data_IF_236281440020
#
_entry.id   IF_236281440020
#
_cell.length_a   1.000
_cell.length_b   1.000
_cell.length_c   1.000
_cell.angle_alpha   90.00
_cell.angle_beta   90.00
_cell.angle_gamma   90.00
#
_symmetry.space_group_name_H-M   'P 1'
#
loop_
_entity.id
_entity.type
_entity.pdbx_description
1 polymer ?
#
# COMPACT_ATOMS: atom_id res chain seq x y z
N UNK A 1 52.51 52.58 -13.49
CA UNK A 1 53.13 51.92 -12.09
C UNK A 1 51.21 51.37 -11.80
N UNK A 2 50.50 50.14 -12.40
CA UNK A 2 49.01 50.14 -11.81
C UNK A 2 49.16 48.47 -11.59
N UNK A 3 49.28 48.11 -10.30
CA UNK A 3 48.82 46.74 -10.11
C UNK A 3 47.36 46.02 -10.83
N UNK A 4 46.93 45.54 -11.74
CA UNK A 4 45.86 44.79 -11.43
C UNK A 4 45.30 43.59 -10.97
N UNK A 5 44.78 43.97 -10.14
CA UNK A 5 43.86 42.54 -8.98
C UNK A 5 43.00 41.76 -10.08
N UNK A 6 43.94 40.31 -10.42
CA UNK A 6 42.82 39.58 -10.74
C UNK A 6 42.14 38.69 -10.01
N UNK A 7 40.93 38.94 -10.18
CA UNK A 7 39.55 38.67 -9.20
C UNK A 7 39.33 37.06 -10.20
N UNK A 8 39.65 36.12 -8.84
CA UNK A 8 39.01 34.91 -9.00
C UNK A 8 37.87 34.30 -8.67
N UNK A 9 37.31 34.33 -9.80
CA UNK A 9 35.68 33.48 -9.37
C UNK A 9 35.98 32.32 -8.96
N UNK A 10 35.88 32.37 -8.09
CA UNK A 10 35.28 30.70 -7.57
C UNK A 10 34.13 30.60 -8.29
N UNK A 11 33.81 29.79 -8.98
CA UNK A 11 32.46 28.76 -9.24
C UNK A 11 32.36 27.62 -8.73
N UNK A 12 31.90 28.07 -7.65
CA UNK A 12 30.92 26.75 -6.11
C UNK A 12 30.04 25.83 -7.22
N UNK A 13 30.79 25.01 -7.96
CA UNK A 13 30.18 24.07 -8.47
C UNK A 13 29.17 23.08 -7.92
N UNK A 14 27.99 23.14 -7.41
CA UNK A 14 26.84 22.93 -6.52
C UNK A 14 26.19 21.98 -7.35
N UNK A 15 26.97 20.85 -7.28
CA UNK A 15 26.25 19.45 -7.48
C UNK A 15 25.20 19.19 -6.56
N UNK A 16 24.01 19.51 -7.52
CA UNK A 16 22.84 18.81 -7.10
C UNK A 16 23.06 17.27 -7.38
N UNK A 17 23.34 16.79 -6.33
CA UNK A 17 23.27 15.32 -6.28
C UNK A 17 21.05 15.31 -5.96
N UNK A 18 20.89 14.88 -7.47
CA UNK A 18 19.75 14.47 -7.51
C UNK A 18 19.39 13.27 -6.78
N UNK A 19 18.78 13.29 -5.57
CA UNK A 19 18.17 11.98 -4.98
C UNK A 19 17.23 11.15 -5.39
N UNK A 20 18.01 10.55 -6.85
CA UNK A 20 16.72 9.34 -7.18
C UNK A 20 16.54 8.56 -6.24
N UNK A 21 15.07 8.46 -6.03
CA UNK A 21 15.06 7.37 -5.04
C UNK A 21 14.87 6.05 -6.00
N UNK A 22 16.49 5.79 -5.81
CA UNK A 22 16.64 4.56 -6.42
C UNK A 22 15.46 3.28 -5.97
N UNK A 23 14.78 2.63 -6.76
CA UNK A 23 13.95 1.23 -6.07
C UNK A 23 14.83 0.30 -5.41
N UNK A 24 14.56 -0.34 -4.62
CA UNK A 24 15.31 -1.68 -4.15
C UNK A 24 14.78 -3.04 -4.18
N UNK A 25 14.97 -3.89 -4.76
CA UNK A 25 14.81 -5.63 -5.03
C UNK A 25 13.93 -5.67 -3.57
N UNK A 26 14.34 -4.99 -2.34
CA UNK A 26 13.36 -4.96 -1.42
C UNK A 26 11.51 -4.88 -1.59
N UNK A 27 11.80 -3.38 -2.45
CA UNK A 27 10.32 -2.87 -2.78
C UNK A 27 9.82 -3.46 -4.06
N UNK A 28 10.32 -4.31 -4.87
CA UNK A 28 9.41 -5.67 -5.90
C UNK A 28 9.71 -6.73 -5.86
N UNK A 29 9.69 -7.37 -4.47
CA UNK A 29 10.12 -8.68 -3.98
C UNK A 29 9.89 -8.92 -2.50
N UNK A 30 9.14 -9.85 -2.19
CA UNK A 30 9.49 -10.86 -1.38
C UNK A 30 10.45 -11.70 -0.79
N UNK A 31 11.45 -12.60 0.39
CA UNK A 31 11.69 -13.35 0.57
C UNK A 31 10.65 -14.87 1.04
N UNK A 32 10.69 -15.66 0.27
CA UNK A 32 9.67 -17.02 0.51
C UNK A 32 10.18 -17.71 1.67
N UNK A 33 9.06 -18.06 2.60
CA UNK A 33 9.28 -18.66 3.78
C UNK A 33 8.85 -17.58 5.00
N UNK A 34 9.33 -16.01 4.57
CA UNK A 34 9.47 -14.81 5.73
C UNK A 34 8.08 -13.60 5.40
N UNK A 35 7.63 -14.85 6.33
CA UNK A 35 6.01 -14.56 6.13
C UNK A 35 4.94 -13.89 7.73
N UNK A 36 4.25 -13.44 7.69
CA UNK A 36 3.94 -12.95 9.17
C UNK A 36 2.75 -14.17 9.02
N UNK A 37 1.69 -15.25 10.17
CA UNK A 37 1.26 -16.19 10.55
C UNK A 37 -0.05 -15.47 10.96
N UNK A 38 -1.05 -15.63 10.34
CA UNK A 38 -2.48 -15.39 11.10
C UNK A 38 -3.04 -15.81 12.19
N UNK A 39 -2.89 -15.55 13.50
CA UNK A 39 -3.47 -16.34 14.68
C UNK A 39 -4.95 -16.01 14.64
N UNK A 40 -5.86 -16.28 15.52
CA UNK A 40 -7.15 -16.69 15.53
C UNK A 40 -7.84 -17.00 17.07
N UNK A 41 -8.41 -16.20 17.77
CA UNK A 41 -8.41 -16.98 18.82
C UNK A 41 -10.43 -16.38 19.02
N UNK A 42 -10.83 -17.03 20.49
CA UNK A 42 -12.17 -16.68 20.75
C UNK A 42 -12.20 -16.18 21.99
N UNK A 43 -12.54 -15.28 22.65
CA UNK A 43 -12.69 -14.80 23.63
C UNK A 43 -13.80 -14.00 24.58
N UNK A 44 -13.79 -13.33 25.66
CA UNK A 44 -14.65 -12.65 26.18
C UNK A 44 -13.94 -11.21 26.82
N UNK A 45 -14.76 -10.71 26.76
CA UNK A 45 -14.48 -8.80 26.76
C UNK A 45 -15.57 -8.96 27.81
N UNK A 46 -15.22 -8.05 29.49
CA UNK A 46 -15.48 -7.94 30.33
C UNK A 46 -15.54 -6.85 31.00
N UNK A 47 -16.52 -5.93 32.25
CA UNK A 47 -16.24 -4.71 32.39
C UNK A 47 -17.02 -3.70 31.07
N UNK A 48 -18.04 -3.96 30.62
CA UNK A 48 -18.26 -3.44 29.60
C UNK A 48 -19.54 -3.02 30.46
N UNK A 49 -19.73 -1.41 30.44
CA UNK A 49 -20.76 -0.48 31.33
C UNK A 49 -22.05 -0.47 30.49
N UNK A 50 -23.02 -1.64 30.81
CA UNK A 50 -24.03 -2.01 29.95
C UNK A 50 -24.20 -2.09 28.47
N UNK A 51 -22.91 -2.07 27.52
CA UNK A 51 -22.86 -2.18 26.16
C UNK A 51 -22.70 -3.52 25.19
N UNK A 52 -22.71 -4.52 26.32
CA UNK A 52 -22.11 -5.81 26.44
C UNK A 52 -23.37 -6.61 25.64
N UNK A 53 -23.33 -7.76 25.19
CA UNK A 53 -24.12 -8.59 24.61
C UNK A 53 -25.16 -9.33 25.40
N UNK A 54 -25.95 -9.32 24.96
CA UNK A 54 -27.47 -10.42 25.76
C UNK A 54 -26.97 -11.94 25.08
N UNK A 55 -26.40 -12.21 24.30
CA UNK A 55 -26.64 -13.80 23.55
C UNK A 55 -26.49 -15.11 24.50
N UNK A 56 -27.16 -16.24 24.52
CA UNK A 56 -27.27 -16.74 24.83
C UNK A 56 -25.92 -17.73 25.07
N UNK A 57 -25.20 -17.70 24.04
CA UNK A 57 -23.67 -17.95 23.27
C UNK A 57 -22.36 -17.23 24.26
N UNK A 58 -23.02 -16.26 24.81
CA UNK A 58 -21.86 -15.27 25.26
C UNK A 58 -22.04 -15.64 26.73
N UNK A 59 -23.66 -16.11 27.33
CA UNK A 59 -23.57 -16.71 28.63
C UNK A 59 -23.21 -17.93 28.62
N UNK A 60 -23.46 -18.54 27.88
CA UNK A 60 -22.57 -20.17 28.14
C UNK A 60 -21.00 -20.17 28.07
N UNK A 61 -20.47 -19.10 27.10
CA UNK A 61 -19.12 -19.45 26.82
C UNK A 61 -18.63 -18.94 28.29
N UNK A 62 -19.62 -17.90 29.24
CA UNK A 62 -19.17 -17.46 30.57
C UNK A 62 -18.95 -18.91 31.02
N UNK A 63 -20.37 -19.27 31.15
CA UNK A 63 -20.72 -20.28 32.44
C UNK A 63 -19.17 -21.35 32.35
N UNK A 64 -18.97 -21.72 30.96
CA UNK A 64 -18.05 -22.66 31.01
C UNK A 64 -16.77 -22.36 31.50
N UNK A 65 -16.53 -21.11 31.12
CA UNK A 65 -14.97 -20.27 31.98
C UNK A 65 -14.90 -20.33 33.66
N UNK A 66 -16.34 -20.07 34.12
CA UNK A 66 -16.37 -20.29 35.61
C UNK A 66 -16.19 -21.30 35.69
N UNK A 67 -16.80 -22.66 35.22
CA UNK A 67 -16.82 -23.66 35.32
C UNK A 67 -15.42 -24.51 34.96
N UNK A 68 -14.78 -23.88 34.74
CA UNK A 68 -13.76 -24.38 34.53
C UNK A 68 -12.82 -23.90 35.43
N UNK A 69 -12.77 -22.93 36.47
CA UNK A 69 -12.23 -22.50 37.77
C UNK A 69 -12.98 -22.42 38.60
N UNK A 70 -13.97 -24.14 38.86
CA UNK A 70 -14.47 -24.35 39.78
C UNK A 70 -15.71 -23.56 40.23
N UNK A 71 -16.50 -22.76 39.56
CA UNK A 71 -17.43 -22.28 39.86
C UNK A 71 -18.68 -22.27 38.98
N UNK A 72 -19.65 -23.17 39.95
CA UNK A 72 -21.12 -23.61 38.95
C UNK A 72 -22.17 -22.51 39.62
N UNK A 73 -22.45 -21.52 37.91
CA UNK A 73 -23.46 -20.80 38.27
C UNK A 73 -24.17 -21.15 36.99
N UNK A 74 -26.22 -21.32 37.25
CA UNK A 74 -26.53 -21.71 36.12
C UNK A 74 -26.50 -20.62 35.25
N UNK A 75 -26.70 -20.54 34.17
CA UNK A 75 -26.64 -19.90 32.54
C UNK A 75 -28.05 -18.57 32.97
N UNK A 76 -28.69 -19.33 33.62
CA UNK A 76 -30.44 -18.05 33.83
C UNK A 76 -29.98 -17.53 34.59
N UNK A 77 -28.92 -17.35 35.40
CA UNK A 77 -28.48 -16.54 36.79
C UNK A 77 -27.84 -15.03 36.08
N UNK A 78 -26.77 -16.09 35.09
CA UNK A 78 -26.49 -14.55 34.40
C UNK A 78 -26.72 -13.80 33.74
N UNK A 79 -27.58 -12.73 33.94
CA UNK A 79 -28.20 -11.69 33.27
C UNK A 79 -27.16 -10.29 33.07
N UNK A 80 -26.11 -10.14 32.37
CA UNK A 80 -25.25 -8.96 32.27
C UNK A 80 -25.39 -8.55 30.81
N UNK A 81 -25.11 -7.38 30.93
CA UNK A 81 -24.55 -6.44 29.52
C UNK A 81 -23.63 -6.09 29.46
N UNK A 82 -22.82 -6.65 30.54
CA UNK A 82 -21.04 -5.97 31.19
C UNK A 82 -19.99 -6.99 30.21
N UNK A 83 -20.54 -7.61 29.25
CA UNK A 83 -19.57 -9.03 28.83
C UNK A 83 -20.19 -9.08 27.29
N UNK A 84 -19.24 -9.19 26.60
CA UNK A 84 -19.05 -9.63 25.01
C UNK A 84 -18.60 -10.53 24.74
N UNK A 85 -18.56 -11.26 23.43
CA UNK A 85 -17.93 -12.76 22.68
C UNK A 85 -17.80 -11.87 21.69
N UNK A 86 -16.01 -12.14 21.47
CA UNK A 86 -15.37 -11.56 20.55
C UNK A 86 -14.54 -12.51 19.88
N UNK A 87 -14.14 -12.17 18.53
CA UNK A 87 -12.99 -12.82 17.91
C UNK A 87 -11.60 -11.99 18.27
N UNK A 88 -10.28 -12.69 18.66
CA UNK A 88 -9.35 -11.96 18.84
C UNK A 88 -8.46 -12.60 17.44
N UNK A 89 -7.88 -11.72 16.77
CA UNK A 89 -7.03 -11.78 15.58
C UNK A 89 -5.64 -10.78 15.93
N UNK A 90 -4.31 -11.64 15.25
CA UNK A 90 -3.23 -11.06 15.45
C UNK A 90 -2.16 -11.58 14.41
N UNK A 91 -1.50 -11.01 14.04
CA UNK A 91 -0.49 -11.26 12.96
C UNK A 91 0.93 -11.96 13.68
N UNK A 92 1.03 -13.19 13.78
CA UNK A 92 2.67 -13.66 14.30
C UNK A 92 3.61 -13.15 13.41
N UNK A 93 4.11 -12.08 13.48
CA UNK A 93 5.74 -11.65 13.00
C UNK A 93 6.39 -13.35 12.38
N UNK A 94 7.42 -12.89 11.48
CA UNK A 94 8.34 -14.17 11.31
C UNK A 94 9.64 -13.89 12.33
N UNK A 95 10.14 -14.89 12.61
CA UNK A 95 10.70 -15.17 14.01
C UNK A 95 11.00 -14.51 15.16
N UNK A 96 9.22 -14.11 15.59
CA UNK A 96 9.19 -13.96 16.82
C UNK A 96 9.36 -15.38 17.77
N UNK A 97 9.98 -14.51 19.23
CA UNK A 97 10.13 -15.64 20.03
C UNK A 97 9.47 -15.70 21.03
N UNK A 98 9.44 -16.95 22.03
CA UNK A 98 8.43 -16.95 23.16
C UNK A 98 8.88 -15.36 24.29
N UNK A 99 7.77 -14.83 24.68
CA UNK A 99 7.76 -13.63 25.65
C UNK A 99 7.62 -12.49 24.62
N UNK A 100 7.87 -12.47 23.18
CA UNK A 100 7.41 -11.07 22.46
C UNK A 100 6.03 -10.93 22.25
N UNK A 101 6.05 -9.39 22.46
CA UNK A 101 4.32 -8.74 22.59
C UNK A 101 3.94 -8.57 21.21
N UNK A 102 2.86 -8.87 20.76
CA UNK A 102 2.34 -8.25 19.73
C UNK A 102 0.72 -7.72 19.94
N UNK A 103 0.31 -6.63 18.62
CA UNK A 103 -1.01 -6.10 18.78
C UNK A 103 -1.47 -7.44 18.33
N UNK A 104 -3.19 -7.19 19.20
CA UNK A 104 -4.07 -7.71 18.77
C UNK A 104 -5.44 -6.91 18.19
N UNK A 105 -6.20 -7.16 17.21
CA UNK A 105 -7.60 -6.71 17.11
C UNK A 105 -8.74 -7.64 17.58
N UNK A 106 -9.85 -7.05 18.11
CA UNK A 106 -10.83 -7.48 19.07
C UNK A 106 -12.13 -7.01 17.97
N UNK A 107 -12.75 -8.27 18.10
CA UNK A 107 -14.01 -7.68 17.22
C UNK A 107 -15.61 -8.73 18.10
N UNK A 108 -16.39 -7.57 18.07
CA UNK A 108 -17.53 -8.03 18.79
C UNK A 108 -18.58 -9.65 17.86
N UNK A 109 -18.81 -10.70 18.15
CA UNK A 109 -19.37 -11.41 17.79
C UNK A 109 -21.30 -11.76 17.88
N UNK A 110 -21.26 -10.90 18.74
CA UNK A 110 -22.90 -10.78 19.23
C UNK A 110 -23.66 -9.65 19.07
N UNK A 111 -24.25 -9.11 20.21
CA UNK A 111 -25.40 -8.16 19.60
C UNK A 111 -24.86 -6.90 20.99
N UNK A 112 -23.38 -7.05 21.25
CA UNK A 112 -22.77 -5.92 22.05
C UNK A 112 -22.75 -4.65 21.08
N UNK A 113 -23.19 -3.57 21.32
CA UNK A 113 -23.28 -2.35 21.16
C UNK A 113 -21.68 -1.20 21.28
N UNK A 114 -21.19 -1.70 22.13
CA UNK A 114 -19.58 -1.30 22.46
C UNK A 114 -18.75 -2.08 23.21
N UNK A 115 -17.23 -2.22 22.72
CA UNK A 115 -16.25 -3.21 23.19
C UNK A 115 -15.58 -2.25 24.28
N UNK A 116 -15.72 -0.69 24.09
CA UNK A 116 -14.62 0.27 24.54
C UNK A 116 -14.77 0.08 26.28
N UNK A 117 -13.21 0.27 26.38
CA UNK A 117 -12.45 0.30 27.54
C UNK A 117 -12.96 -1.33 28.81
N UNK A 118 -13.66 -2.01 27.93
CA UNK A 118 -13.95 -3.15 28.52
C UNK A 118 -12.31 -4.05 28.54
N UNK A 119 -12.24 -5.16 29.59
CA UNK A 119 -11.12 -6.24 29.50
C UNK A 119 -11.08 -7.72 28.85
N UNK A 120 -10.36 -7.90 28.00
CA UNK A 120 -10.25 -8.93 27.66
C UNK A 120 -9.32 -10.27 28.68
N UNK A 121 -10.34 -11.17 28.85
CA UNK A 121 -9.95 -12.21 29.54
C UNK A 121 -8.78 -13.31 28.80
N UNK A 122 -8.24 -14.00 29.39
CA UNK A 122 -7.10 -14.74 28.98
C UNK A 122 -7.67 -15.63 27.60
N UNK A 123 -7.08 -15.49 26.49
CA UNK A 123 -7.53 -15.86 25.47
C UNK A 123 -6.58 -16.63 24.21
N UNK A 124 -6.37 -17.86 24.46
CA UNK A 124 -5.69 -18.54 23.43
C UNK A 124 -5.68 -18.17 21.70
N UNK A 125 -4.63 -17.95 21.04
CA UNK A 125 -4.53 -17.45 19.34
C UNK A 125 -4.04 -18.94 19.17
N UNK A 126 -4.51 -19.32 18.13
CA UNK A 126 -4.26 -20.59 17.68
C UNK A 126 -3.95 -20.35 16.06
N UNK A 127 -2.90 -20.91 15.49
CA UNK A 127 -2.59 -20.78 14.39
C UNK A 127 -3.79 -21.98 13.32
N UNK A 128 -3.30 -21.39 11.67
CA UNK A 128 -4.18 -22.74 10.86
C UNK A 128 -4.16 -24.38 11.08
N UNK A 129 -3.01 -24.59 12.09
CA UNK A 129 -2.62 -25.87 12.67
C UNK A 129 -3.57 -26.23 13.77
N UNK A 130 -3.89 -25.78 14.40
CA UNK A 130 -4.71 -25.57 15.78
C UNK A 130 -4.06 -25.85 16.99
N UNK A 131 -2.55 -25.41 16.35
CA UNK A 131 -1.68 -25.06 17.85
C UNK A 131 -1.75 -23.83 18.54
N UNK A 132 -1.44 -23.56 19.85
CA UNK A 132 -1.74 -22.16 20.43
C UNK A 132 -0.25 -21.51 19.89
N UNK A 133 -0.13 -20.40 19.77
CA UNK A 133 1.19 -19.56 19.84
C UNK A 133 0.92 -18.40 20.45
N UNK A 134 0.25 -17.75 20.91
CA UNK A 134 0.01 -16.70 21.76
C UNK A 134 -1.44 -16.36 22.79
N UNK A 135 -0.99 -15.71 23.70
CA UNK A 135 -2.17 -16.01 24.71
C UNK A 135 -2.13 -13.82 24.82
N UNK A 136 -3.61 -13.97 24.21
CA UNK A 136 -3.76 -12.53 24.71
C UNK A 136 -4.88 -11.82 25.57
N UNK A 137 -4.28 -10.84 26.12
CA UNK A 137 -5.21 -10.11 27.52
C UNK A 137 -5.39 -8.20 27.74
N UNK A 138 -5.94 -7.87 27.94
CA UNK A 138 -6.00 -6.71 28.43
C UNK A 138 -6.90 -5.83 28.33
N UNK A 139 -6.63 -4.30 28.33
CA UNK A 139 -7.52 -2.79 27.82
C UNK A 139 -7.92 -3.10 26.58
N UNK A 140 -9.51 -2.99 25.85
CA UNK A 140 -9.51 -2.81 25.05
C UNK A 140 -9.91 -1.19 24.95
N UNK A 141 -9.43 -1.20 23.42
CA UNK A 141 -9.16 0.74 22.88
C UNK A 141 -9.99 0.36 21.66
N UNK A 142 -11.24 1.15 21.46
CA UNK A 142 -12.45 0.92 20.56
C UNK A 142 -11.86 2.27 19.47
N UNK A 143 -12.39 1.93 18.27
CA UNK A 143 -12.03 3.21 17.69
C UNK A 143 -13.69 3.94 17.56
N UNK A 144 -13.47 4.99 17.35
CA UNK A 144 -14.49 5.87 17.47
C UNK A 144 -15.93 5.64 16.35
N UNK A 145 -15.42 5.61 15.19
CA UNK A 145 -15.97 4.92 14.07
C UNK A 145 -16.65 3.34 14.19
N UNK A 146 -16.05 2.53 15.02
CA UNK A 146 -16.47 1.47 15.15
C UNK A 146 -16.86 0.67 16.73
N UNK A 147 -17.41 1.06 17.09
CA UNK A 147 -17.05 0.74 18.72
C UNK A 147 -17.04 -0.86 18.97
N UNK A 148 -17.54 -1.48 18.28
CA UNK A 148 -17.52 -3.09 18.17
C UNK A 148 -16.26 -3.46 18.04
N UNK A 149 -15.14 -2.93 17.53
CA UNK A 149 -13.94 -2.91 16.95
C UNK A 149 -13.68 -2.26 17.85
N UNK A 150 -12.06 -3.02 18.18
CA UNK A 150 -10.63 -1.78 18.90
C UNK A 150 -9.57 -3.16 18.71
N UNK A 151 -9.07 -2.18 19.79
CA UNK A 151 -6.99 -3.57 19.52
C UNK A 151 -6.84 -2.92 21.09
N UNK A 152 -5.63 -3.79 21.57
CA UNK A 152 -4.99 -4.36 22.56
C UNK A 152 -3.34 -4.40 22.13
N UNK A 153 -2.49 -2.76 22.19
CA UNK A 153 -1.22 -2.75 22.24
C UNK A 153 -0.77 -3.85 22.52
N UNK A 154 0.16 -4.27 22.10
CA UNK A 154 1.33 -5.61 22.84
C UNK A 154 0.25 -6.43 23.77
N UNK A 155 -1.08 -6.60 23.07
CA UNK A 155 -2.14 -7.11 23.72
C UNK A 155 -1.94 -9.25 24.03
N UNK A 156 -0.65 -9.68 23.27
CA UNK A 156 -0.66 -10.70 23.49
C UNK A 156 0.97 -11.01 23.51
N UNK A 157 1.27 -11.99 24.32
CA UNK A 157 2.66 -12.74 24.35
C UNK A 157 2.43 -14.26 23.87
N UNK A 158 3.64 -13.96 23.13
CA UNK A 158 4.13 -15.59 22.39
C UNK A 158 4.64 -15.85 23.49
N UNK A 159 3.51 -17.60 23.46
CA UNK A 159 4.14 -18.47 23.81
C UNK A 159 4.72 -19.86 22.99
N UNK A 160 4.18 -19.93 21.75
CA UNK A 160 5.30 -20.53 21.06
C UNK A 160 5.58 -19.95 19.90
N UNK A 161 6.79 -20.19 19.09
CA UNK A 161 7.55 -19.87 17.97
C UNK A 161 7.17 -20.67 17.05
N UNK A 162 6.89 -20.36 15.45
CA UNK A 162 6.92 -20.75 14.39
C UNK A 162 8.29 -21.25 13.63
N UNK A 163 8.68 -21.94 13.95
CA UNK A 163 9.98 -22.68 13.94
C UNK A 163 10.51 -22.38 12.06
N UNK A 164 11.48 -21.59 12.34
CA UNK A 164 12.00 -21.28 11.23
C UNK A 164 13.53 -21.10 10.87
N UNK A 165 14.04 -22.65 10.31
CA UNK A 165 15.29 -22.52 10.74
C UNK A 165 15.93 -21.86 9.30
N UNK A 166 16.16 -20.65 9.20
CA UNK A 166 17.02 -19.67 8.05
C UNK A 166 18.34 -19.61 8.55
N UNK A 167 19.34 -20.72 9.22
CA UNK A 167 20.49 -20.48 9.73
C UNK A 167 21.44 -22.09 9.38
N UNK A 168 20.38 -23.19 8.88
CA UNK A 168 20.93 -24.42 8.07
C UNK A 168 19.99 -23.98 6.61
N UNK A 169 19.46 -22.84 6.03
CA UNK A 169 19.42 -23.05 4.26
C UNK A 169 20.76 -22.74 4.28
N UNK A 170 21.14 -23.24 3.04
CA UNK A 170 22.17 -23.01 1.68
C UNK A 170 21.37 -22.14 0.62
N UNK A 171 20.51 -21.74 0.37
CA UNK A 171 19.93 -21.12 -0.92
C UNK A 171 18.59 -19.96 0.17
N UNK A 172 18.48 -19.51 -0.71
CA UNK A 172 17.43 -18.25 -0.31
C UNK A 172 16.28 -17.52 -1.77
N UNK A 173 15.39 -18.11 -1.14
CA UNK A 173 14.30 -17.95 -2.33
C UNK A 173 13.53 -16.56 -2.17
N UNK A 174 13.96 -15.82 -3.82
CA UNK A 174 13.40 -14.34 -3.67
C UNK A 174 12.17 -14.46 -4.74
N UNK A 175 10.76 -14.19 -4.22
CA UNK A 175 9.89 -14.32 -4.90
C UNK A 175 9.02 -12.25 -5.48
N UNK A 176 8.92 -12.31 -6.33
CA UNK A 176 8.69 -11.00 -7.29
C UNK A 176 7.44 -10.61 -6.98
N UNK A 177 6.91 -9.55 -6.65
CA UNK A 177 5.56 -8.87 -6.18
C UNK A 177 4.31 -9.58 -7.43
N UNK A 178 5.41 -9.03 -8.58
CA UNK A 178 4.44 -9.39 -9.73
C UNK A 178 5.37 -9.75 -10.93
N UNK A 179 5.11 -10.84 -11.35
CA UNK A 179 5.21 -11.89 -12.64
C UNK A 179 6.17 -10.44 -13.70
N UNK A 180 6.93 -10.60 -13.72
CA UNK A 180 8.02 -10.10 -14.62
C UNK A 180 9.17 -10.54 -15.20
N UNK A 181 9.18 -11.15 -16.69
CA UNK A 181 10.47 -12.05 -17.02
C UNK A 181 11.88 -10.72 -16.72
N UNK A 182 11.77 -9.20 -17.37
CA UNK A 182 12.55 -8.43 -17.05
C UNK A 182 13.14 -7.97 -15.58
N UNK A 183 12.45 -8.09 -14.77
CA UNK A 183 12.81 -7.73 -13.46
C UNK A 183 13.18 -9.47 -12.99
N UNK A 184 12.66 -10.48 -13.01
CA UNK A 184 13.63 -11.68 -12.56
C UNK A 184 15.21 -11.78 -13.40
N UNK A 185 15.40 -11.49 -14.33
CA UNK A 185 16.90 -11.04 -14.82
C UNK A 185 17.65 -9.72 -14.56
N UNK A 186 16.91 -8.80 -14.56
CA UNK A 186 17.24 -7.60 -13.60
C UNK A 186 17.78 -7.87 -12.34
N UNK A 187 17.17 -8.63 -11.48
CA UNK A 187 17.45 -8.89 -10.05
C UNK A 187 18.36 -9.90 -10.33
N UNK A 188 18.55 -10.63 -10.81
CA UNK A 188 19.64 -12.17 -11.01
C UNK A 188 20.96 -10.68 -11.50
N UNK A 189 20.98 -10.64 -12.73
CA UNK A 189 21.96 -9.41 -13.03
C UNK A 189 22.49 -8.63 -12.18
N UNK A 190 21.60 -8.05 -10.98
CA UNK A 190 22.19 -7.07 -9.84
C UNK A 190 23.00 -8.14 -9.20
N UNK A 191 22.58 -8.86 -8.50
CA UNK A 191 22.91 -10.12 -7.32
C UNK A 191 24.25 -10.53 -8.22
N UNK A 192 24.47 -11.03 -8.99
CA UNK A 192 25.47 -11.81 -9.89
C UNK A 192 26.62 -10.24 -9.90
N UNK A 193 26.35 -9.74 -9.97
CA UNK A 193 27.53 -8.07 -10.73
C UNK A 193 27.96 -7.71 -8.79
N UNK A 194 27.36 -7.52 -8.23
CA UNK A 194 27.44 -7.35 -6.98
C UNK A 194 27.86 -8.53 -6.29
N UNK A 195 28.15 -9.45 -6.60
CA UNK A 195 28.91 -10.87 -5.84
C UNK A 195 29.96 -11.08 -6.04
N UNK A 196 29.99 -10.76 -7.66
CA UNK A 196 31.06 -11.14 -8.83
C UNK A 196 31.11 -12.56 -8.89
N UNK A 197 29.82 -12.95 -9.22
CA UNK A 197 29.62 -14.64 -9.04
C UNK A 197 28.42 -14.86 -9.14
N UNK A 198 28.05 -15.57 -10.00
CA UNK A 198 26.89 -16.14 -10.95
C UNK A 198 26.59 -17.62 -9.58
N UNK A 199 25.61 -16.33 -8.33
CA UNK A 199 24.94 -17.24 -6.75
C UNK A 199 23.46 -16.79 -7.09
N UNK A 200 23.06 -16.09 -7.93
CA UNK A 200 21.69 -15.77 -8.31
C UNK A 200 21.31 -16.77 -9.76
N UNK A 201 20.22 -16.93 -9.48
CA UNK A 201 19.60 -17.46 -10.85
C UNK A 201 18.15 -17.36 -11.20
N UNK A 202 17.47 -16.95 -12.37
CA UNK A 202 15.99 -16.54 -12.06
C UNK A 202 15.30 -18.14 -12.66
N UNK A 203 14.94 -18.43 -12.41
CA UNK A 203 13.86 -20.13 -12.56
C UNK A 203 12.53 -19.73 -13.36
N UNK A 204 11.91 -18.58 -12.53
CA UNK A 204 10.88 -18.07 -13.54
C UNK A 204 10.55 -16.50 -13.51
N UNK A 205 9.62 -16.19 -14.07
CA UNK A 205 9.17 -14.96 -14.21
C UNK A 205 8.88 -14.05 -13.32
N UNK A 206 9.15 -15.24 -12.04
CA UNK A 206 8.63 -14.52 -9.74
C UNK A 206 9.48 -15.15 -9.30
N UNK A 207 10.14 -16.15 -9.72
CA UNK A 207 10.55 -16.59 -8.02
C UNK A 207 12.67 -16.73 -8.70
N UNK A 208 13.48 -16.25 -8.15
CA UNK A 208 15.04 -16.38 -7.90
C UNK A 208 15.48 -16.80 -6.70
N UNK A 209 16.74 -17.42 -7.02
CA UNK A 209 17.16 -18.46 -6.37
C UNK A 209 18.40 -18.09 -5.92
N UNK A 210 18.95 -17.84 -4.54
CA UNK A 210 20.40 -17.22 -4.84
C UNK A 210 20.71 -18.18 -3.35
N UNK A 211 22.10 -18.74 -4.15
CA UNK A 211 23.08 -19.58 -3.27
C UNK A 211 23.85 -19.04 -2.41
N UNK A 212 23.61 -18.73 -0.72
CA UNK A 212 24.36 -18.56 -0.14
C UNK A 212 26.17 -18.46 -0.42
N UNK A 213 26.79 -17.90 0.08
CA UNK A 213 28.30 -18.01 -0.21
C UNK A 213 28.49 -18.27 1.17
N UNK A 214 29.92 -18.83 1.57
CA UNK A 214 30.23 -19.18 2.55
C UNK A 214 30.45 -18.95 3.74
N UNK A 215 31.12 -17.44 3.39
CA UNK A 215 31.72 -16.86 4.04
C UNK A 215 30.70 -15.64 4.43
N UNK A 216 29.38 -15.71 3.62
CA UNK A 216 28.06 -14.64 3.73
C UNK A 216 27.09 -15.01 5.29
N UNK A 217 26.70 -14.98 6.46
CA UNK A 217 25.77 -15.06 6.89
C UNK A 217 24.67 -15.09 5.82
N UNK A 218 23.59 -16.01 6.37
CA UNK A 218 21.96 -15.75 5.56
C UNK A 218 21.40 -14.38 6.09
N UNK A 219 21.48 -13.96 7.36
CA UNK A 219 21.34 -12.41 7.20
C UNK A 219 21.44 -11.41 6.79
N UNK A 220 23.08 -11.68 6.83
CA UNK A 220 23.74 -10.61 6.17
C UNK A 220 23.27 -10.93 4.45
N UNK A 221 23.38 -11.72 3.64
CA UNK A 221 23.17 -12.15 2.09
C UNK A 221 21.62 -11.30 2.42
N UNK A 222 20.70 -11.90 2.96
CA UNK A 222 18.89 -10.79 2.41
C UNK A 222 19.48 -9.32 2.70
N UNK A 223 20.24 -8.33 3.80
CA UNK A 223 20.36 -7.48 3.95
C UNK A 223 20.82 -6.99 2.84
N UNK A 224 22.17 -7.67 2.07
CA UNK A 224 22.79 -7.09 1.00
C UNK A 224 21.72 -6.79 -0.40
N UNK A 225 21.07 -8.23 -0.02
CA UNK A 225 20.29 -8.25 -1.84
C UNK A 225 18.91 -7.20 -1.63
N UNK A 226 18.25 -7.42 -0.24
CA UNK A 226 17.00 -6.29 -0.08
C UNK A 226 17.25 -4.60 -0.61
N UNK A 227 18.82 -4.46 -0.13
CA UNK A 227 18.95 -3.33 -0.62
C UNK A 227 19.73 -2.86 -1.76
N UNK A 228 20.37 -3.97 -2.80
CA UNK A 228 20.66 -3.85 -4.03
C UNK A 228 19.89 -2.50 -4.61
N UNK A 229 20.31 -1.55 -5.23
CA UNK A 229 19.22 -1.12 -6.07
C UNK A 229 19.40 -1.26 -7.48
N UNK A 230 17.93 -1.10 -7.80
CA UNK A 230 17.19 -1.81 -9.42
C UNK A 230 16.67 -0.37 -9.71
N UNK A 231 17.14 -0.24 -11.54
CA UNK A 231 15.79 0.69 -12.12
C UNK A 231 14.97 -0.41 -12.62
N UNK A 232 14.38 -0.45 -11.72
CA UNK A 232 12.80 -1.48 -12.54
C UNK A 232 11.72 -0.85 -13.13
N UNK A 233 11.13 -1.08 -14.13
CA UNK A 233 10.20 -0.16 -14.87
C UNK A 233 9.00 -0.68 -13.89
N UNK A 234 8.94 0.90 -13.17
CA UNK A 234 7.73 1.43 -12.33
C UNK A 234 6.61 1.45 -13.20
N UNK A 235 5.77 0.87 -13.32
CA UNK A 235 4.77 1.39 -13.95
C UNK A 235 3.60 2.40 -13.00
N UNK A 236 3.09 3.03 -13.95
CA UNK A 236 2.89 4.25 -13.60
C UNK A 236 1.74 3.80 -13.30
N UNK A 237 1.03 4.33 -12.15
CA UNK A 237 0.12 3.99 -11.16
C UNK A 237 -1.08 5.29 -10.96
N UNK A 238 -2.59 4.80 -11.26
CA UNK A 238 -3.31 5.74 -10.93
C UNK A 238 -4.54 4.87 -10.35
N UNK A 239 -4.82 5.84 -8.98
CA UNK A 239 -5.61 4.59 -7.79
C UNK A 239 -6.32 6.00 -7.72
N UNK A 240 -7.75 5.23 -8.09
CA UNK A 240 -8.80 5.76 -8.11
C UNK A 240 -9.63 5.36 -6.78
N UNK A 241 -10.13 5.83 -5.67
CA UNK A 241 -11.21 5.63 -4.94
C UNK A 241 -12.56 6.08 -4.85
N UNK A 242 -13.32 5.37 -5.44
CA UNK A 242 -14.77 5.66 -5.64
C UNK A 242 -15.08 6.27 -4.02
N UNK A 243 -15.28 5.54 -3.16
CA UNK A 243 -16.06 5.96 -1.78
C UNK A 243 -15.91 7.06 -1.23
N UNK A 244 -14.36 7.60 -1.30
CA UNK A 244 -13.79 9.18 -0.86
C UNK A 244 -13.82 10.14 -2.08
N UNK A 245 -14.39 9.84 -3.30
CA UNK A 245 -14.31 10.34 -4.64
C UNK A 245 -12.61 11.12 -4.50
N UNK A 246 -11.83 9.87 -4.78
CA UNK A 246 -10.39 10.72 -4.71
C UNK A 246 -9.31 9.74 -6.15
N UNK A 247 -8.84 10.58 -6.79
CA UNK A 247 -8.16 9.79 -7.72
C UNK A 247 -6.53 10.41 -7.09
N UNK A 248 -5.61 9.60 -6.84
CA UNK A 248 -3.83 9.55 -7.30
C UNK A 248 -3.62 9.21 -8.42
N UNK A 249 -2.66 10.07 -8.82
CA UNK A 249 -2.13 10.07 -10.17
C UNK A 249 -0.31 10.72 -10.12
N UNK A 250 0.48 10.09 -10.50
CA UNK A 250 1.99 10.69 -10.19
C UNK A 250 2.15 12.02 -11.65
N UNK A 251 2.59 12.40 -11.33
CA UNK A 251 2.57 14.05 -12.17
C UNK A 251 3.11 13.97 -13.87
N UNK A 252 4.31 12.78 -13.60
CA UNK A 252 5.11 12.32 -15.00
C UNK A 252 4.27 11.22 -15.94
N UNK A 253 2.76 11.49 -15.42
CA UNK A 253 1.88 10.19 -16.64
C UNK A 253 1.66 11.45 -17.78
N UNK A 254 2.54 10.52 -18.54
CA UNK A 254 1.97 11.79 -19.71
C UNK A 254 0.79 11.00 -20.79
N UNK A 255 0.14 12.00 -21.31
CA UNK A 255 -1.22 10.97 -22.05
C UNK A 255 -0.51 11.90 -23.81
N UNK A 256 -0.88 10.60 -24.26
CA UNK A 256 -0.07 10.73 -26.16
C UNK A 256 -1.50 11.72 -26.70
N UNK A 257 -1.82 11.65 -28.23
CA UNK A 257 -2.79 12.22 -28.69
C UNK A 257 -3.82 11.69 -28.94
N UNK A 258 -4.90 11.94 -28.41
CA UNK A 258 -6.40 11.09 -27.90
C UNK A 258 -7.81 11.80 -28.42
N UNK A 259 -8.71 11.49 -29.22
CA UNK A 259 -10.10 12.08 -28.82
C UNK A 259 -11.01 10.84 -28.06
N UNK A 260 -11.43 11.28 -27.05
CA UNK A 260 -12.62 10.89 -26.65
C UNK A 260 -13.50 11.80 -26.82
N UNK A 261 -14.91 10.93 -27.21
CA UNK A 261 -16.14 11.34 -27.48
C UNK A 261 -17.30 10.64 -26.56
N UNK A 262 -17.75 11.11 -25.72
CA UNK A 262 -19.39 10.56 -25.30
C UNK A 262 -20.34 11.89 -25.61
N UNK A 263 -21.79 10.56 -24.96
CA UNK A 263 -22.91 11.79 -24.46
C UNK A 263 -22.21 13.04 -23.85
N UNK A 264 -22.54 14.59 -23.96
CA UNK A 264 -22.00 15.41 -23.41
C UNK A 264 -20.99 16.25 -23.19
N UNK A 265 -19.99 15.55 -23.99
CA UNK A 265 -18.66 16.09 -23.81
C UNK A 265 -17.70 15.10 -25.31
N UNK A 266 -16.65 15.92 -25.74
CA UNK A 266 -15.94 15.44 -26.25
C UNK A 266 -14.18 16.31 -25.38
N UNK A 267 -13.49 15.68 -25.31
CA UNK A 267 -11.77 15.62 -24.80
C UNK A 267 -11.25 15.50 -26.13
N UNK A 268 -10.24 16.69 -26.74
CA UNK A 268 -9.27 16.22 -27.41
C UNK A 268 -7.93 16.56 -26.84
N UNK A 269 -6.88 15.61 -26.97
CA UNK A 269 -5.54 15.90 -26.05
C UNK A 269 -5.01 15.50 -27.72
N UNK A 270 -3.81 17.12 -28.30
CA UNK A 270 -3.48 17.48 -29.03
C UNK A 270 -2.22 17.52 -28.96
N UNK A 271 -1.02 17.20 -29.33
CA UNK A 271 0.70 17.62 -29.05
C UNK A 271 0.22 18.68 -30.59
N UNK A 272 1.04 20.45 -29.63
CA UNK A 272 1.20 21.51 -30.41
C UNK A 272 2.46 21.22 -31.19
N UNK A 273 2.54 21.61 -32.20
CA UNK A 273 3.89 21.67 -32.87
C UNK A 273 4.11 22.74 -32.51
N UNK A 274 5.34 23.35 -31.86
CA UNK A 274 5.69 24.73 -32.15
C UNK A 274 6.34 25.12 -33.19
N UNK A 275 6.12 26.33 -33.61
CA UNK A 275 6.21 26.96 -35.11
C UNK A 275 8.37 27.58 -34.30
N UNK A 276 8.64 27.52 -35.21
CA UNK A 276 9.93 28.68 -35.18
C UNK A 276 10.20 29.87 -34.52
N UNK A 277 8.86 30.61 -34.70
CA UNK A 277 8.14 32.00 -34.53
C UNK A 277 7.82 31.79 -32.96
N UNK A 278 7.22 30.99 -32.33
CA UNK A 278 7.01 31.16 -30.36
C UNK A 278 8.32 30.87 -30.30
N UNK A 279 9.15 30.40 -30.40
CA UNK A 279 10.82 30.70 -29.43
C UNK A 279 11.20 32.03 -29.44
N UNK A 280 10.58 33.25 -30.81
CA UNK A 280 10.94 34.70 -30.45
C UNK A 280 10.32 35.50 -29.80
N UNK A 281 9.52 34.98 -29.42
CA UNK A 281 8.22 36.04 -28.26
C UNK A 281 8.01 35.06 -27.56
N UNK A 282 8.24 35.02 -26.51
CA UNK A 282 7.71 34.21 -25.65
C UNK A 282 6.13 35.72 -24.36
N UNK A 283 4.99 35.71 -25.16
CA UNK A 283 4.13 36.44 -24.89
C UNK A 283 3.95 35.33 -23.80
N UNK A 284 3.50 36.40 -23.01
CA UNK A 284 3.14 35.34 -21.67
C UNK A 284 1.64 36.26 -21.32
N UNK A 285 0.35 35.18 -22.72
CA UNK A 285 -0.66 35.30 -22.28
C UNK A 285 -1.23 35.30 -21.07
N UNK A 286 -1.61 36.08 -20.60
CA UNK A 286 -2.24 35.82 -19.41
C UNK A 286 -4.18 36.03 -19.38
N UNK A 287 -4.33 34.77 -19.43
CA UNK A 287 -5.69 34.28 -19.22
C UNK A 287 -6.48 34.45 -20.01
N UNK A 288 -6.22 34.34 -21.40
CA UNK A 288 -7.35 34.07 -22.52
C UNK A 288 -6.54 32.73 -23.11
N UNK A 289 -8.02 32.03 -23.25
CA UNK A 289 -7.47 30.77 -24.28
C UNK A 289 -8.31 29.45 -23.25
N UNK A 290 -9.19 29.36 -22.53
CA UNK A 290 -9.62 28.50 -22.21
C UNK A 290 -10.98 28.86 -23.66
N UNK A 291 -10.98 27.77 -24.52
CA UNK A 291 -11.72 27.42 -25.70
C UNK A 291 -12.30 28.54 -26.76
N UNK A 292 -11.38 29.20 -27.55
CA UNK A 292 -11.53 30.06 -29.07
C UNK A 292 -12.08 28.87 -30.37
N UNK A 293 -12.59 27.81 -29.43
CA UNK A 293 -13.31 27.10 -31.05
C UNK A 293 -13.94 26.47 -30.16
N UNK A 294 -15.28 27.00 -29.56
CA UNK A 294 -16.52 26.51 -29.10
C UNK A 294 -17.55 26.22 -29.48
N UNK A 295 -17.51 25.94 -30.98
CA UNK A 295 -19.27 26.18 -31.50
C UNK A 295 -20.12 24.93 -31.03
N UNK A 296 -20.95 25.84 -30.04
CA UNK A 296 -21.98 25.63 -29.62
C UNK A 296 -23.19 25.13 -30.11
N UNK A 297 -22.91 23.45 -30.08
CA UNK A 297 -24.28 22.53 -30.51
C UNK A 297 -24.10 21.81 -29.42
N UNK A 298 -24.44 21.61 -27.95
CA UNK A 298 -25.43 21.06 -27.05
C UNK A 298 -23.98 19.89 -26.46
N UNK A 299 -22.86 20.26 -27.02
CA UNK A 299 -21.66 19.54 -26.28
C UNK A 299 -20.75 20.15 -26.48
N UNK A 300 -19.68 19.94 -25.07
CA UNK A 300 -19.22 21.00 -24.24
C UNK A 300 -17.89 20.37 -24.79
N UNK A 301 -16.85 20.87 -25.70
CA UNK A 301 -15.35 20.52 -26.29
C UNK A 301 -14.46 21.11 -25.24
N UNK A 302 -13.48 20.17 -24.93
CA UNK A 302 -12.39 20.47 -24.37
C UNK A 302 -11.24 19.79 -25.17
N UNK A 303 -10.48 21.52 -25.52
CA UNK A 303 -9.21 20.67 -26.43
C UNK A 303 -8.13 21.42 -24.96
N UNK A 304 -7.13 20.04 -25.06
CA UNK A 304 -6.13 19.63 -24.05
C UNK A 304 -5.06 20.04 -25.09
N UNK A 305 -4.09 21.10 -25.02
CA UNK A 305 -2.89 21.15 -25.61
C UNK A 305 -2.11 21.68 -24.73
N UNK A 306 -0.58 21.56 -25.29
CA UNK A 306 0.15 22.18 -24.48
C UNK A 306 0.75 23.82 -24.43
N UNK A 307 -0.77 24.58 -24.75
CA UNK A 307 -0.39 25.47 -24.98
C UNK A 307 -1.19 26.52 -23.44
N UNK A 308 -1.82 25.36 -22.77
CA UNK A 308 -2.26 25.78 -21.23
C UNK A 308 -0.82 25.74 -19.73
N UNK A 309 0.55 25.09 -20.47
CA UNK A 309 1.16 24.84 -20.05
C UNK A 309 2.54 24.71 -20.51
N UNK A 310 3.11 25.97 -19.98
CA UNK A 310 4.24 26.60 -20.77
C UNK A 310 5.61 25.37 -21.07
N UNK A 311 5.07 24.23 -21.36
CA UNK A 311 6.21 23.25 -21.15
C UNK A 311 6.06 22.56 -23.06
N UNK A 312 7.57 22.01 -23.47
CA UNK A 312 7.86 21.14 -24.55
C UNK A 312 6.94 19.92 -24.45
N UNK A 313 6.25 19.75 -23.23
CA UNK A 313 6.41 18.23 -22.76
C UNK A 313 4.62 18.17 -23.53
N UNK A 314 4.13 16.58 -23.74
CA UNK A 314 3.02 16.61 -23.74
C UNK A 314 2.37 16.45 -22.61
N UNK A 315 0.73 16.79 -22.63
CA UNK A 315 0.53 16.84 -21.64
C UNK A 315 -0.27 15.97 -20.75
N UNK A 316 -0.46 15.83 -19.19
CA UNK A 316 0.03 14.94 -18.08
C UNK A 316 -1.60 14.56 -17.70
N UNK A 317 -1.48 13.31 -17.09
CA UNK A 317 -2.87 12.77 -16.59
C UNK A 317 -3.39 13.76 -16.04
N UNK A 318 -2.83 15.03 -14.83
CA UNK A 318 -2.86 15.91 -13.63
C UNK A 318 -3.67 16.41 -14.42
N UNK A 319 -3.37 17.27 -16.22
CA UNK A 319 -3.60 18.31 -16.61
C UNK A 319 -5.34 18.22 -17.56
N UNK A 320 -5.03 16.76 -17.61
CA UNK A 320 -6.36 16.07 -17.98
C UNK A 320 -7.50 15.96 -16.99
N UNK A 321 -6.68 15.61 -15.77
CA UNK A 321 -7.67 15.41 -14.86
C UNK A 321 -8.35 16.99 -14.16
N UNK A 322 -7.77 17.74 -14.33
CA UNK A 322 -8.00 19.32 -14.29
C UNK A 322 -8.28 19.74 -15.17
N UNK A 323 -8.77 19.92 -16.11
CA UNK A 323 -9.56 19.79 -17.16
C UNK A 323 -11.23 19.26 -17.02
N UNK A 324 -11.11 18.08 -16.93
CA UNK A 324 -11.81 17.17 -16.43
C UNK A 324 -12.84 17.69 -15.09
N UNK A 325 -12.35 18.46 -14.09
CA UNK A 325 -12.83 18.85 -13.16
C UNK A 325 -13.56 20.12 -13.37
N UNK A 326 -13.21 20.93 -14.03
CA UNK A 326 -13.14 22.23 -14.78
C UNK A 326 -14.61 22.26 -15.39
N UNK A 327 -14.89 21.25 -16.05
CA UNK A 327 -16.06 20.67 -16.56
C UNK A 327 -16.89 20.01 -16.14
N UNK A 328 -16.80 20.44 -14.50
CA UNK A 328 -17.60 19.50 -13.24
C UNK A 328 -18.21 18.05 -14.03
N UNK A 329 -17.38 17.18 -14.49
CA UNK A 329 -17.99 16.18 -15.01
C UNK A 329 -17.68 15.00 -13.47
N UNK A 330 -18.77 14.39 -13.42
CA UNK A 330 -18.67 13.35 -12.40
C UNK A 330 -17.28 12.36 -12.20
N UNK A 331 -17.23 12.07 -10.98
CA UNK A 331 -15.55 10.93 -11.04
C UNK A 331 -15.85 10.24 -11.66
N UNK A 332 -17.26 9.23 -12.06
CA UNK A 332 -17.81 7.83 -12.76
C UNK A 332 -17.87 8.31 -14.24
N UNK A 333 -17.68 9.55 -14.31
CA UNK A 333 -17.29 9.80 -15.91
C UNK A 333 -15.91 9.88 -16.32
N UNK A 334 -15.25 10.81 -15.30
CA UNK A 334 -13.39 10.72 -15.35
C UNK A 334 -13.14 9.39 -15.31
N UNK A 335 -13.35 8.64 -14.25
CA UNK A 335 -12.90 7.12 -14.53
C UNK A 335 -13.27 6.19 -16.16
N UNK A 336 -14.46 6.41 -16.18
CA UNK A 336 -14.49 5.91 -17.55
C UNK A 336 -14.02 6.37 -18.70
N UNK A 337 -13.47 7.77 -18.32
CA UNK A 337 -12.81 8.48 -19.15
C UNK A 337 -11.39 8.01 -19.46
N UNK A 338 -11.04 8.08 -18.43
CA UNK A 338 -9.33 7.42 -18.16
C UNK A 338 -9.29 5.82 -18.24
N UNK A 339 -10.68 5.02 -18.30
CA UNK A 339 -10.10 3.72 -18.46
C UNK A 339 -10.05 3.65 -20.42
N UNK A 340 -11.08 4.30 -20.53
CA UNK A 340 -11.23 4.35 -22.42
C UNK A 340 -9.88 4.97 -22.77
N UNK A 341 -9.35 5.61 -22.74
CA UNK A 341 -7.96 6.54 -22.84
C UNK A 341 -7.00 5.23 -22.85
N UNK A 342 -7.02 4.42 -21.54
CA UNK A 342 -5.71 3.57 -21.08
C UNK A 342 -6.22 2.14 -22.14
N UNK A 343 -7.22 1.85 -22.36
CA UNK A 343 -8.11 0.54 -23.12
C UNK A 343 -7.59 1.07 -24.68
N UNK A 344 -7.31 2.47 -25.17
CA UNK A 344 -6.65 2.94 -26.06
C UNK A 344 -5.55 2.43 -26.40
N UNK A 345 -4.58 2.83 -25.68
CA UNK A 345 -3.15 2.57 -25.22
C UNK A 345 -2.66 4.29 -25.19
N UNK A 346 -3.18 4.99 -25.10
CA UNK A 346 -2.91 6.44 -25.14
C UNK A 346 -2.23 6.82 -23.84
N UNK A 347 -2.35 6.02 -22.41
CA UNK A 347 -1.89 6.27 -21.86
C UNK A 347 -1.26 4.81 -21.13
N UNK A 348 -0.25 4.78 -21.01
CA UNK A 348 0.78 3.49 -20.10
C UNK A 348 0.74 3.48 -18.32
N UNK A 349 -0.41 2.93 -18.07
CA UNK A 349 -0.45 2.98 -16.76
C UNK A 349 -1.29 1.49 -16.16
N UNK A 350 -1.18 1.40 -14.78
CA UNK A 350 -1.91 0.41 -13.96
C UNK A 350 -3.40 1.12 -13.62
N UNK A 351 -4.39 1.15 -13.40
CA UNK A 351 -5.42 1.74 -13.33
C UNK A 351 -5.69 0.63 -11.86
N UNK A 352 -5.65 1.09 -10.66
CA UNK A 352 -6.52 0.59 -9.46
C UNK A 352 -7.77 1.53 -9.20
N UNK A 353 -8.48 0.45 -9.30
CA UNK A 353 -10.07 1.19 -8.88
C UNK A 353 -10.72 0.74 -7.30
N UNK A 354 -10.66 1.67 -6.25
CA UNK A 354 -11.00 1.05 -4.50
C UNK A 354 -12.51 1.44 -4.43
N UNK A 355 -13.39 0.71 -4.42
CA UNK A 355 -15.11 1.28 -4.17
C UNK A 355 -14.96 0.23 -2.66
#
# INVERSE_FOLDING_TARGET
>A
MTKGKRLRVLISFFIFASFAFSQTIKDISQIVGIRDNQLLGYGLVVGLNGTGDKSKFTMQSLQNLLRNSYIKIPTSSIQSKNIAAVMVTADLPPFAKQGDKIKVKISAIGDAKSIDRGELLVTQLKGVDGSVYALAQGSVISEKISPTTGFIYDGATIENSVKFDLVNENELTISLLKNSAQNADLVETKINEHFKSKIAKAIDTKTIIVKKPEDVSIVKLISIVENLPIESEIRKKIIIDLKRETIIAGDNIVVQPVTVSRSGYTIRIKQKKLSDEDWKNPTINKGKDIGDNVTVANESVINVDNAMINTKNLPTISDLMRAMKMMKLSIKDIVETIKMIKDLGAVDVELEIRG
#
